data_IF_259666112272
#
_entry.id   IF_259666112272
#
_cell.length_a   1.000
_cell.length_b   1.000
_cell.length_c   1.000
_cell.angle_alpha   90.00
_cell.angle_beta   90.00
_cell.angle_gamma   90.00
#
_symmetry.space_group_name_H-M   'P 1'
#
loop_
_entity.id
_entity.type
_entity.pdbx_description
1 polymer ?
#
# COMPACT_ATOMS: atom_id res chain seq x y z
N UNK A 1 -4.21 -23.15 -28.51
CA UNK A 1 -3.13 -22.98 -30.12
C UNK A 1 -4.09 -21.34 -30.38
N UNK A 2 -3.11 -20.86 -30.95
CA UNK A 2 -3.85 -19.36 -31.33
C UNK A 2 -3.97 -19.55 -32.69
N UNK A 3 -4.96 -18.08 -32.68
CA UNK A 3 -5.78 -17.87 -33.99
C UNK A 3 -4.69 -16.86 -35.16
N UNK A 4 -4.62 -17.62 -36.41
CA UNK A 4 -3.97 -16.87 -37.13
C UNK A 4 -4.80 -15.98 -38.23
N UNK A 5 -4.63 -14.52 -37.92
CA UNK A 5 -5.42 -13.85 -39.08
C UNK A 5 -4.38 -13.60 -40.70
N UNK A 6 -5.12 -14.44 -42.00
CA UNK A 6 -3.97 -13.90 -42.94
C UNK A 6 -5.30 -13.55 -44.10
N UNK A 7 -5.11 -12.71 -44.72
CA UNK A 7 -5.21 -12.31 -46.20
C UNK A 7 -4.14 -12.37 -47.32
N UNK A 8 -4.71 -13.03 -47.99
CA UNK A 8 -4.61 -12.43 -49.86
C UNK A 8 -4.45 -11.21 -50.32
N UNK A 9 -3.82 -10.64 -50.85
CA UNK A 9 -3.74 -9.40 -51.02
C UNK A 9 -2.62 -9.15 -52.49
N UNK A 10 -2.38 -8.43 -53.21
CA UNK A 10 -1.26 -8.00 -54.00
C UNK A 10 -0.60 -6.63 -54.38
N UNK A 11 0.57 -6.76 -54.52
CA UNK A 11 1.44 -5.73 -54.53
C UNK A 11 1.72 -4.88 -55.70
N UNK A 12 1.05 -5.45 -56.02
CA UNK A 12 0.68 -4.95 -57.67
C UNK A 12 -1.07 -5.20 -58.64
N UNK A 13 -1.19 -3.90 -58.93
CA UNK A 13 -2.25 -3.67 -59.35
C UNK A 13 -2.35 -3.34 -60.93
N UNK A 14 -3.19 -3.81 -61.77
CA UNK A 14 -3.65 -3.04 -62.98
C UNK A 14 -4.60 -1.52 -62.82
N UNK A 15 -3.88 -0.91 -63.29
CA UNK A 15 -4.11 1.05 -62.61
C UNK A 15 -5.37 0.78 -63.42
N UNK A 16 -5.98 0.38 -64.57
CA UNK A 16 -7.50 0.29 -65.43
C UNK A 16 -8.58 -0.28 -64.39
N UNK A 17 -8.41 -1.50 -63.78
CA UNK A 17 -8.91 -1.95 -63.59
C UNK A 17 -8.89 -2.60 -61.95
N UNK A 18 -8.02 -1.93 -61.52
CA UNK A 18 -7.70 -2.17 -59.89
C UNK A 18 -7.58 -3.99 -59.56
N UNK A 19 -7.72 -4.80 -60.29
CA UNK A 19 -7.18 -6.39 -60.50
C UNK A 19 -5.96 -6.45 -59.92
N UNK A 20 -5.77 -7.53 -59.17
CA UNK A 20 -4.28 -7.96 -58.67
C UNK A 20 -3.97 -8.39 -59.77
N UNK A 21 -2.24 -8.48 -59.92
CA UNK A 21 -1.94 -8.85 -61.49
C UNK A 21 -1.71 -10.57 -60.79
N UNK A 22 -1.42 -11.52 -62.03
CA UNK A 22 -1.38 -12.48 -61.54
C UNK A 22 0.40 -12.77 -61.13
N UNK A 23 0.45 -13.53 -60.55
CA UNK A 23 1.86 -13.55 -59.83
C UNK A 23 2.70 -12.62 -58.71
N UNK A 24 1.68 -11.73 -58.62
CA UNK A 24 1.55 -10.88 -57.78
C UNK A 24 0.52 -10.80 -56.16
N UNK A 25 0.28 -12.43 -56.28
CA UNK A 25 -0.46 -12.27 -55.04
C UNK A 25 0.91 -12.22 -53.66
N UNK A 26 0.30 -12.13 -52.57
CA UNK A 26 0.97 -12.24 -51.46
C UNK A 26 0.28 -12.62 -50.33
N UNK A 27 0.63 -13.12 -49.59
CA UNK A 27 -0.01 -13.89 -48.32
C UNK A 27 0.76 -12.91 -47.26
N UNK A 28 -0.43 -12.12 -46.51
CA UNK A 28 -0.12 -11.01 -45.58
C UNK A 28 -0.75 -11.74 -44.16
N UNK A 29 0.13 -12.03 -43.11
CA UNK A 29 -0.35 -12.79 -41.84
C UNK A 29 -0.52 -11.19 -41.42
N UNK A 30 -1.76 -10.92 -40.64
CA UNK A 30 -1.96 -9.61 -39.47
C UNK A 30 -1.62 -10.19 -38.52
N UNK A 31 -0.59 -9.39 -37.78
CA UNK A 31 -0.80 -9.66 -36.26
C UNK A 31 -2.12 -9.24 -35.62
N UNK A 32 -2.23 -10.65 -34.86
CA UNK A 32 -3.49 -10.27 -33.60
C UNK A 32 -3.42 -9.06 -33.05
N UNK A 33 -4.66 -8.13 -33.55
CA UNK A 33 -4.72 -6.27 -33.02
C UNK A 33 -4.45 -6.32 -31.52
N UNK A 34 -4.89 -7.41 -30.52
CA UNK A 34 -4.54 -7.65 -29.19
C UNK A 34 -3.11 -7.62 -29.07
N UNK A 35 -2.51 -8.38 -29.27
CA UNK A 35 -1.22 -8.08 -29.59
C UNK A 35 -0.32 -7.45 -30.06
N UNK A 36 -1.00 -6.41 -30.94
CA UNK A 36 -0.80 -5.49 -31.72
C UNK A 36 -0.79 -4.06 -30.52
N UNK A 37 -1.58 -4.02 -29.96
CA UNK A 37 -2.09 -2.74 -29.08
C UNK A 37 -1.93 -2.82 -27.94
N UNK A 38 -1.10 -3.99 -27.43
CA UNK A 38 -0.55 -4.69 -26.13
C UNK A 38 -1.83 -4.19 -24.80
N UNK A 39 -2.89 -4.82 -25.65
CA UNK A 39 -4.91 -4.89 -24.52
C UNK A 39 -4.24 -6.45 -23.42
N UNK A 40 -3.73 -7.15 -24.18
CA UNK A 40 -3.54 -8.58 -22.93
C UNK A 40 -2.94 -8.18 -22.23
N UNK A 41 -1.49 -7.53 -22.20
CA UNK A 41 -0.37 -7.01 -21.37
C UNK A 41 -1.11 -6.25 -20.25
N UNK A 42 -1.44 -5.35 -21.14
CA UNK A 42 -2.33 -4.11 -19.98
C UNK A 42 -3.79 -4.19 -19.28
N UNK A 43 -4.59 -5.57 -19.39
CA UNK A 43 -5.62 -6.17 -18.67
C UNK A 43 -4.38 -7.39 -17.58
N UNK A 44 -3.60 -8.03 -17.96
CA UNK A 44 -2.77 -8.62 -16.92
C UNK A 44 -2.15 -7.49 -15.81
N UNK A 45 -1.37 -6.61 -16.23
CA UNK A 45 -1.34 -5.61 -15.43
C UNK A 45 -2.08 -4.80 -14.56
N UNK A 46 -3.30 -4.38 -15.11
CA UNK A 46 -4.87 -3.96 -14.38
C UNK A 46 -4.73 -5.07 -13.40
N UNK A 47 -4.95 -6.79 -13.29
CA UNK A 47 -5.43 -7.50 -12.90
C UNK A 47 -4.47 -7.67 -11.65
N UNK A 48 -2.96 -7.51 -12.03
CA UNK A 48 -2.12 -7.73 -10.94
C UNK A 48 -1.94 -6.16 -9.91
N UNK A 49 -2.36 -5.45 -9.93
CA UNK A 49 -2.13 -4.22 -9.68
C UNK A 49 -3.64 -4.03 -8.82
N UNK A 50 -4.38 -4.56 -9.40
CA UNK A 50 -6.04 -4.49 -8.57
C UNK A 50 -6.09 -5.78 -7.32
N UNK A 51 -4.92 -6.79 -7.34
CA UNK A 51 -4.76 -7.99 -6.68
C UNK A 51 -3.42 -7.79 -5.58
N UNK A 52 -3.07 -6.44 -5.66
CA UNK A 52 -2.27 -6.07 -4.74
C UNK A 52 -0.43 -6.92 -5.35
N UNK A 53 -0.48 -7.50 -6.42
CA UNK A 53 0.57 -8.19 -6.87
C UNK A 53 1.48 -7.60 -8.04
N UNK A 54 2.22 -6.40 -7.35
CA UNK A 54 2.97 -5.34 -7.84
C UNK A 54 4.11 -5.94 -8.78
N UNK A 55 4.24 -7.27 -7.89
CA UNK A 55 5.81 -7.94 -8.91
C UNK A 55 5.23 -8.01 -10.00
N UNK A 56 4.55 -8.73 -9.78
CA UNK A 56 3.28 -9.16 -11.30
C UNK A 56 3.10 -8.07 -12.02
N UNK A 57 2.59 -7.30 -11.63
CA UNK A 57 2.43 -5.60 -11.97
C UNK A 57 3.28 -5.00 -12.65
N UNK A 58 4.28 -5.45 -12.40
CA UNK A 58 5.72 -4.44 -12.77
C UNK A 58 6.13 -5.46 -14.11
N UNK A 59 6.60 -7.04 -13.60
CA UNK A 59 6.84 -7.45 -15.14
C UNK A 59 5.76 -7.36 -16.36
N UNK A 60 4.08 -7.21 -15.94
CA UNK A 60 3.28 -7.06 -17.14
C UNK A 60 3.71 -5.50 -17.61
N UNK A 61 4.45 -4.49 -17.41
CA UNK A 61 4.58 -3.20 -17.72
C UNK A 61 6.22 -3.38 -18.41
N UNK A 62 7.18 -4.24 -17.56
CA UNK A 62 8.38 -4.53 -18.70
C UNK A 62 8.21 -5.22 -20.15
N UNK A 63 7.22 -6.46 -19.71
CA UNK A 63 6.87 -6.94 -21.45
C UNK A 63 5.91 -6.02 -22.22
N UNK A 64 4.93 -4.87 -21.93
CA UNK A 64 4.82 -3.65 -22.31
C UNK A 64 5.57 -3.11 -22.86
N UNK A 65 6.72 -3.23 -22.38
CA UNK A 65 7.91 -1.84 -22.83
C UNK A 65 8.89 -2.42 -23.81
N UNK A 66 8.84 -3.96 -24.21
CA UNK A 66 9.39 -4.43 -25.26
C UNK A 66 8.97 -4.48 -26.73
N UNK A 67 7.83 -3.86 -26.09
CA UNK A 67 6.49 -3.59 -27.96
C UNK A 67 7.12 -2.32 -28.42
N UNK A 68 7.19 -2.72 -30.16
CA UNK A 68 6.92 -1.06 -30.32
C UNK A 68 6.24 -0.33 -30.03
N UNK A 69 6.50 1.06 -29.42
CA UNK A 69 5.49 2.19 -28.63
C UNK A 69 5.73 3.19 -28.98
N UNK A 70 4.70 3.91 -29.60
CA UNK A 70 4.69 5.70 -29.89
C UNK A 70 5.46 6.30 -28.26
N UNK A 71 6.07 7.26 -28.33
CA UNK A 71 7.13 8.26 -27.48
C UNK A 71 6.29 8.60 -26.69
N UNK A 72 4.92 8.59 -27.09
CA UNK A 72 4.09 8.75 -25.34
C UNK A 72 3.29 7.62 -24.72
N UNK A 73 3.05 6.61 -25.09
CA UNK A 73 3.15 5.05 -24.41
C UNK A 73 4.09 4.86 -23.80
N UNK A 74 5.48 4.54 -24.38
CA UNK A 74 6.40 4.38 -23.53
C UNK A 74 6.83 5.52 -22.60
N UNK A 75 6.72 6.92 -22.55
CA UNK A 75 6.59 7.76 -21.36
C UNK A 75 5.54 7.36 -20.55
N UNK A 76 4.32 6.83 -21.10
CA UNK A 76 3.47 6.94 -19.57
C UNK A 76 3.68 5.40 -19.10
N UNK A 77 4.09 4.11 -19.76
CA UNK A 77 4.60 3.09 -19.32
C UNK A 77 5.91 2.83 -18.58
N UNK A 78 6.43 3.93 -18.67
CA UNK A 78 7.89 3.83 -18.13
C UNK A 78 7.29 4.74 -17.01
N UNK A 79 6.40 5.49 -16.37
CA UNK A 79 6.24 6.35 -15.59
C UNK A 79 5.48 5.87 -14.65
N UNK A 80 4.60 4.85 -15.29
CA UNK A 80 3.77 3.73 -14.36
C UNK A 80 4.35 2.71 -13.68
N UNK A 81 5.37 2.20 -14.65
CA UNK A 81 6.70 1.44 -13.61
C UNK A 81 7.51 2.18 -12.72
N UNK A 82 7.92 3.85 -12.40
CA UNK A 82 8.74 4.01 -11.25
C UNK A 82 7.60 4.45 -10.42
N UNK A 83 5.81 4.19 -10.70
CA UNK A 83 5.12 4.56 -9.82
C UNK A 83 4.94 3.39 -9.09
N UNK A 84 4.44 2.03 -10.00
CA UNK A 84 4.46 0.49 -9.32
C UNK A 84 5.72 0.26 -7.98
N UNK A 85 7.15 0.40 -8.62
CA UNK A 85 8.28 0.58 -7.78
C UNK A 85 8.32 1.54 -6.56
N UNK A 86 7.46 2.87 -6.52
CA UNK A 86 7.41 3.14 -5.52
C UNK A 86 6.39 3.26 -4.61
N UNK A 87 5.08 2.09 -4.89
CA UNK A 87 4.59 1.37 -4.17
C UNK A 87 4.68 0.40 -3.27
N UNK A 88 5.97 -0.72 -4.13
CA UNK A 88 6.44 -1.21 -3.62
C UNK A 88 7.41 -1.06 -2.60
N UNK A 89 7.89 0.17 -2.62
CA UNK A 89 8.43 1.06 -1.60
C UNK A 89 8.06 1.20 -0.25
N UNK A 90 6.48 1.38 -1.07
CA UNK A 90 6.01 2.16 0.10
C UNK A 90 4.88 0.70 1.08
N UNK A 91 4.90 -0.32 0.66
CA UNK A 91 4.29 -1.17 1.02
C UNK A 91 5.48 -2.22 1.85
N UNK A 92 6.66 -1.92 1.99
CA UNK A 92 7.97 -2.16 2.68
C UNK A 92 8.53 -0.96 4.03
N UNK A 93 7.07 0.43 4.25
CA UNK A 93 7.60 1.05 4.90
C UNK A 93 8.87 1.67 4.82
N UNK A 94 9.47 1.61 3.53
CA UNK A 94 10.42 2.75 2.97
C UNK A 94 9.77 4.20 2.61
N UNK A 95 8.97 4.93 3.42
CA UNK A 95 8.68 5.86 2.60
C UNK A 95 9.23 7.02 2.18
N UNK A 96 10.64 7.53 2.58
CA UNK A 96 11.61 8.67 1.77
C UNK A 96 11.52 7.81 0.74
N UNK A 97 12.25 6.42 -0.05
CA UNK A 97 12.67 5.97 -1.05
C UNK A 97 11.03 5.83 -2.12
N UNK A 98 9.94 5.73 -1.44
CA UNK A 98 8.37 5.62 -2.17
C UNK A 98 7.98 6.85 -2.53
N UNK A 99 8.23 8.26 -1.97
CA UNK A 99 8.12 9.57 -1.61
C UNK A 99 9.30 10.04 -3.09
N UNK A 100 10.31 10.18 -3.40
CA UNK A 100 10.83 10.25 -4.02
C UNK A 100 10.57 9.45 -5.75
N UNK A 101 10.24 7.91 -5.37
CA UNK A 101 9.95 7.31 -6.83
C UNK A 101 8.59 8.32 -7.14
N UNK A 102 7.70 7.95 -5.93
CA UNK A 102 6.22 8.78 -6.49
C UNK A 102 6.12 9.97 -7.28
N UNK A 103 7.35 10.62 -6.58
CA UNK A 103 6.78 12.29 -6.93
C UNK A 103 7.67 12.98 -8.27
N UNK A 104 8.52 11.78 -8.65
CA UNK A 104 9.36 12.29 -9.82
C UNK A 104 8.68 11.31 -11.13
N UNK A 105 7.71 10.26 -10.86
CA UNK A 105 7.26 9.50 -11.62
C UNK A 105 5.73 9.48 -12.28
N UNK A 106 4.80 9.60 -11.08
CA UNK A 106 3.24 10.23 -10.88
C UNK A 106 3.10 11.03 -12.05
N UNK A 107 3.61 12.23 -11.85
CA UNK A 107 3.11 13.46 -12.94
C UNK A 107 3.51 13.52 -14.22
N UNK A 108 4.68 12.30 -15.17
CA UNK A 108 4.65 11.75 -16.16
C UNK A 108 3.44 11.38 -16.34
N UNK A 109 2.83 10.07 -15.85
CA UNK A 109 1.99 9.02 -16.38
C UNK A 109 1.13 9.75 -16.13
N UNK A 110 0.57 10.57 -15.32
CA UNK A 110 -0.69 11.22 -15.13
C UNK A 110 -0.92 12.51 -16.29
N UNK A 111 -0.14 13.34 -16.72
CA UNK A 111 -0.22 14.53 -17.71
C UNK A 111 -0.17 13.66 -19.14
N UNK A 112 0.34 12.16 -19.52
CA UNK A 112 -0.18 11.51 -20.48
C UNK A 112 -1.54 11.16 -20.61
N UNK A 113 -2.00 10.56 -19.08
CA UNK A 113 -3.06 9.92 -19.02
C UNK A 113 -4.18 10.90 -19.60
N UNK A 114 -3.85 12.10 -19.09
CA UNK A 114 -4.64 13.55 -19.15
C UNK A 114 -5.04 13.67 -20.58
N UNK A 115 -3.82 13.63 -21.20
CA UNK A 115 -3.27 13.99 -22.73
C UNK A 115 -4.62 13.35 -23.84
N UNK A 116 -4.71 11.60 -23.18
CA UNK A 116 -5.42 11.03 -23.64
C UNK A 116 -6.73 10.75 -23.57
N UNK A 117 -6.95 11.68 -22.89
CA UNK A 117 -8.59 11.69 -22.69
C UNK A 117 -9.19 10.32 -21.36
N UNK A 118 -7.98 9.48 -20.75
CA UNK A 118 -8.64 8.10 -20.42
C UNK A 118 -8.94 8.16 -18.90
N UNK A 119 -10.24 9.02 -18.71
CA UNK A 119 -11.05 8.63 -17.34
C UNK A 119 -10.88 8.00 -16.44
N UNK A 120 -10.97 7.01 -16.44
CA UNK A 120 -10.30 5.54 -15.30
C UNK A 120 -8.83 5.80 -14.96
N UNK A 121 -7.42 6.02 -15.70
CA UNK A 121 -6.29 6.04 -15.43
C UNK A 121 -6.40 7.42 -14.84
N UNK A 122 -6.72 8.60 -15.64
CA UNK A 122 -6.58 9.90 -14.65
C UNK A 122 -7.16 9.46 -13.19
N UNK A 123 -8.03 9.20 -13.38
CA UNK A 123 -9.16 9.05 -11.65
C UNK A 123 -7.77 7.79 -10.87
N UNK A 124 -7.26 7.42 -11.17
CA UNK A 124 -6.43 5.92 -10.68
C UNK A 124 -4.66 6.74 -10.03
N UNK A 125 -4.47 7.59 -10.84
CA UNK A 125 -3.33 8.85 -10.43
C UNK A 125 -3.34 9.64 -9.68
N UNK A 126 -4.76 10.22 -10.17
CA UNK A 126 -4.77 11.27 -9.31
C UNK A 126 -5.44 10.42 -7.60
N UNK A 127 -6.16 9.78 -7.73
CA UNK A 127 -6.24 8.87 -6.36
C UNK A 127 -5.07 8.91 -5.43
N UNK A 128 -4.26 8.17 -6.39
CA UNK A 128 -2.47 8.03 -5.56
C UNK A 128 -1.63 9.55 -5.41
N UNK A 129 -2.38 10.21 -6.18
CA UNK A 129 -1.50 11.60 -6.01
C UNK A 129 -1.99 12.58 -4.99
N UNK A 130 -3.39 12.28 -4.47
CA UNK A 130 -4.41 12.44 -2.97
C UNK A 130 -3.64 12.22 -1.81
N UNK A 131 -2.96 10.92 -2.10
CA UNK A 131 -2.29 10.49 -0.81
C UNK A 131 -0.66 10.96 -0.74
N UNK A 132 -0.08 11.59 -1.43
CA UNK A 132 1.12 12.11 -1.52
C UNK A 132 1.27 12.79 0.00
N UNK A 133 0.85 13.64 0.27
CA UNK A 133 0.25 14.87 1.19
C UNK A 133 1.01 13.89 2.29
N UNK A 134 0.43 12.53 2.70
CA UNK A 134 -0.31 11.92 3.79
C UNK A 134 1.47 11.23 4.07
N UNK A 135 2.15 10.69 2.95
CA UNK A 135 3.48 10.06 2.76
C UNK A 135 4.81 11.10 3.19
N UNK A 136 4.19 12.23 2.45
CA UNK A 136 5.24 13.04 3.04
C UNK A 136 5.25 13.59 4.08
N UNK A 137 3.91 13.71 5.02
CA UNK A 137 3.90 13.80 6.35
C UNK A 137 5.18 13.01 6.85
N UNK A 138 4.65 11.38 7.24
CA UNK A 138 5.41 10.50 7.60
C UNK A 138 7.00 10.19 7.01
N UNK A 139 7.65 11.23 6.13
CA UNK A 139 8.69 11.20 5.89
C UNK A 139 9.27 12.43 6.03
N UNK A 140 8.64 13.60 6.68
CA UNK A 140 8.89 14.53 7.15
C UNK A 140 9.11 14.77 8.61
N UNK A 141 7.95 13.92 9.70
CA UNK A 141 8.19 13.14 10.52
C UNK A 141 9.28 12.64 11.47
N UNK A 142 9.85 11.89 10.15
CA UNK A 142 11.19 10.69 10.11
C UNK A 142 10.89 9.69 11.29
N UNK A 143 11.66 9.66 12.23
CA UNK A 143 11.47 8.21 13.11
C UNK A 143 10.55 8.48 14.25
N UNK A 144 9.60 9.37 14.55
CA UNK A 144 8.79 10.21 14.84
C UNK A 144 7.81 8.96 15.37
N UNK A 145 7.00 8.57 16.41
CA UNK A 145 5.59 7.77 16.12
C UNK A 145 4.52 8.94 16.02
N UNK A 146 3.86 9.08 14.27
CA UNK A 146 3.29 9.79 14.26
C UNK A 146 1.72 9.20 14.01
N UNK A 147 0.75 9.82 14.09
CA UNK A 147 -0.32 9.17 13.90
C UNK A 147 -0.36 9.09 11.89
N UNK A 148 0.39 9.80 11.34
CA UNK A 148 0.24 9.58 9.98
C UNK A 148 0.64 8.42 9.47
N UNK A 149 2.16 7.90 10.51
CA UNK A 149 2.60 6.89 10.34
C UNK A 149 2.12 5.42 10.65
N UNK A 150 0.87 5.41 11.67
CA UNK A 150 -0.22 4.66 12.27
C UNK A 150 -1.42 4.50 11.18
N UNK A 151 -1.61 5.32 10.61
CA UNK A 151 -2.74 5.23 9.48
C UNK A 151 -2.00 4.52 8.63
N UNK A 152 -1.17 4.60 7.94
CA UNK A 152 -0.47 4.24 6.46
C UNK A 152 -0.14 2.76 7.19
N UNK A 153 0.34 2.42 8.79
CA UNK A 153 0.42 0.45 9.13
C UNK A 153 -0.93 0.22 8.95
N UNK A 154 -2.07 0.58 9.32
CA UNK A 154 -3.61 0.39 9.43
C UNK A 154 -4.11 -0.01 8.71
N UNK A 155 -3.50 0.97 7.13
CA UNK A 155 -3.99 0.88 5.31
C UNK A 155 -3.07 -0.15 4.86
N UNK A 156 -1.95 -0.38 5.05
CA UNK A 156 -0.57 -1.93 5.01
C UNK A 156 -1.60 -3.12 5.72
N UNK A 157 -2.05 -2.85 6.69
CA UNK A 157 -2.80 -4.06 7.43
C UNK A 157 -3.91 -4.95 6.77
N UNK A 158 -4.59 -3.54 6.41
CA UNK A 158 -6.03 -3.77 4.92
C UNK A 158 -5.20 -5.08 3.94
N UNK A 159 -4.48 -3.97 3.37
CA UNK A 159 -4.05 -4.63 2.08
C UNK A 159 -3.13 -6.08 1.88
N UNK A 160 -2.86 -6.44 3.35
CA UNK A 160 -2.29 -7.83 3.59
C UNK A 160 -4.00 -8.53 3.68
N UNK A 161 -4.70 -8.31 4.85
CA UNK A 161 -6.19 -8.66 4.86
C UNK A 161 -6.44 -9.01 3.22
N UNK A 162 -6.55 -8.00 2.43
CA UNK A 162 -7.73 -8.04 1.31
C UNK A 162 -6.77 -9.44 0.12
N UNK A 163 -5.28 -9.55 0.54
CA UNK A 163 -4.97 -11.08 0.02
C UNK A 163 -4.83 -12.11 0.55
N UNK A 164 -5.87 -11.68 1.89
CA UNK A 164 -5.63 -13.33 2.41
C UNK A 164 -4.86 -13.49 3.43
N UNK A 165 -3.88 -12.80 3.64
CA UNK A 165 -2.92 -12.94 4.51
C UNK A 165 -3.12 -12.48 6.00
N UNK A 166 -4.09 -13.30 6.46
CA UNK A 166 -4.75 -12.69 7.84
C UNK A 166 -3.31 -12.59 8.99
N UNK A 167 -2.72 -13.27 9.00
CA UNK A 167 -1.23 -13.95 10.24
C UNK A 167 -0.61 -12.56 10.22
N UNK A 168 -0.22 -12.02 9.07
CA UNK A 168 0.51 -10.69 8.96
C UNK A 168 -0.43 -9.38 8.42
N UNK A 169 -1.84 -9.28 8.45
CA UNK A 169 -2.69 -8.29 9.00
C UNK A 169 -2.97 -8.12 10.06
N UNK A 170 -2.83 -9.37 11.13
CA UNK A 170 -3.33 -9.09 12.46
C UNK A 170 -1.64 -8.95 13.61
N UNK A 171 -0.89 -9.10 12.62
CA UNK A 171 0.62 -8.80 13.28
C UNK A 171 0.66 -7.22 13.44
N UNK A 172 -0.06 -6.52 12.09
CA UNK A 172 0.62 -5.23 11.44
C UNK A 172 -0.38 -4.44 12.86
N UNK A 173 -1.57 -5.49 13.24
CA UNK A 173 -2.59 -4.41 14.03
C UNK A 173 -1.98 -4.29 15.39
N UNK A 174 -1.57 -5.45 15.67
CA UNK A 174 -0.45 -5.80 17.08
C UNK A 174 0.51 -4.12 17.52
N UNK A 175 0.93 -4.63 15.97
CA UNK A 175 2.14 -2.93 16.29
C UNK A 175 1.63 -1.73 15.95
N UNK A 176 0.58 -1.57 15.63
CA UNK A 176 -0.44 -0.51 15.45
C UNK A 176 -0.99 -0.38 17.27
N UNK A 177 -1.33 -1.48 17.82
CA UNK A 177 -1.58 -0.72 19.30
C UNK A 177 -0.65 -0.73 19.83
N UNK A 178 0.45 -0.92 19.62
CA UNK A 178 1.73 -0.53 20.07
C UNK A 178 1.98 1.14 20.19
N UNK A 179 2.09 1.64 18.75
CA UNK A 179 2.35 2.54 17.79
C UNK A 179 1.27 3.76 18.57
N UNK A 180 -0.44 3.12 18.20
CA UNK A 180 -1.48 4.34 19.54
C UNK A 180 -0.52 4.56 20.47
N UNK A 181 -0.20 4.07 21.43
CA UNK A 181 0.53 4.70 22.72
C UNK A 181 1.26 5.68 22.53
N UNK A 182 2.45 5.28 21.72
CA UNK A 182 3.55 5.85 21.29
C UNK A 182 3.47 7.46 21.13
N UNK A 183 2.34 7.29 19.81
CA UNK A 183 1.39 8.59 19.15
C UNK A 183 0.66 9.19 19.75
N UNK A 184 -0.37 8.95 20.50
CA UNK A 184 -0.57 9.97 21.58
C UNK A 184 0.18 10.66 22.43
N UNK A 185 1.13 10.02 23.30
CA UNK A 185 2.38 10.91 23.82
C UNK A 185 3.49 11.57 22.97
N UNK A 186 3.70 11.57 21.28
CA UNK A 186 4.35 12.23 20.86
C UNK A 186 3.83 13.47 21.03
N UNK A 187 2.63 13.31 20.77
CA UNK A 187 1.37 14.80 20.09
C UNK A 187 1.00 14.85 21.42
N UNK A 188 0.60 14.80 22.51
CA UNK A 188 0.28 15.40 23.30
C UNK A 188 1.39 15.90 24.32
N UNK A 189 2.28 15.38 24.74
CA UNK A 189 3.31 15.81 25.53
C UNK A 189 5.14 16.17 24.90
N UNK A 190 5.06 15.88 23.47
CA UNK A 190 6.09 16.47 22.65
C UNK A 190 7.83 15.48 23.30
N UNK A 191 7.49 14.23 23.92
CA UNK A 191 8.53 13.14 23.76
C UNK A 191 8.35 12.25 23.19
N UNK A 192 9.45 11.28 22.65
CA UNK A 192 9.45 9.99 22.00
C UNK A 192 9.45 9.09 23.71
N UNK A 193 8.00 8.20 23.61
CA UNK A 193 8.21 7.63 24.63
C UNK A 193 9.47 6.18 24.72
N UNK A 194 9.81 5.76 23.66
CA UNK A 194 10.81 4.61 23.58
C UNK A 194 12.71 5.51 23.70
N UNK A 195 12.69 6.49 23.03
CA UNK A 195 13.79 7.40 23.64
C UNK A 195 14.06 8.21 25.19
N UNK A 196 14.49 7.83 25.55
CA UNK A 196 14.69 7.89 26.86
C UNK A 196 15.71 9.63 27.25
N UNK A 197 16.24 9.91 25.74
CA UNK A 197 16.78 11.37 25.43
C UNK A 197 16.35 12.36 25.07
N UNK A 198 15.00 12.09 25.28
CA UNK A 198 13.89 12.97 24.84
C UNK A 198 13.09 13.15 26.06
N UNK A 199 13.24 12.46 27.09
CA UNK A 199 11.58 12.65 28.13
C UNK A 199 12.27 13.94 28.99
N UNK A 200 10.43 14.47 29.24
CA UNK A 200 11.52 15.67 29.74
C UNK A 200 11.90 15.48 31.46
N UNK A 201 12.64 16.52 32.22
CA UNK A 201 12.55 16.81 33.28
C UNK A 201 11.66 16.40 34.30
N UNK A 202 12.12 15.73 35.51
CA UNK A 202 10.93 14.89 36.31
C UNK A 202 10.25 13.83 36.05
N UNK A 203 10.40 13.25 34.96
CA UNK A 203 10.17 11.92 34.46
C UNK A 203 9.98 10.81 35.21
N UNK A 204 8.78 10.04 35.60
CA UNK A 204 9.05 8.92 36.40
C UNK A 204 10.29 7.69 36.32
N UNK A 205 10.83 7.53 36.98
CA UNK A 205 12.24 6.79 37.16
C UNK A 205 11.75 5.37 36.92
N UNK A 206 10.70 4.99 38.22
CA UNK A 206 10.13 3.48 38.33
C UNK A 206 9.40 3.18 37.34
N UNK A 207 9.41 4.31 35.93
CA UNK A 207 8.69 3.95 34.95
C UNK A 207 9.49 3.33 33.99
N UNK A 208 11.06 3.66 34.32
CA UNK A 208 11.79 3.76 32.82
C UNK A 208 12.17 1.94 32.35
N UNK A 209 12.06 1.31 32.76
CA UNK A 209 12.51 -0.58 32.73
C UNK A 209 11.21 -1.03 32.05
N UNK A 210 9.96 -0.47 32.70
CA UNK A 210 8.58 -1.10 32.04
C UNK A 210 7.96 -0.38 30.73
N UNK A 211 8.63 0.88 30.27
CA UNK A 211 8.59 1.46 29.23
C UNK A 211 9.68 1.22 28.47
N UNK A 212 11.11 1.27 28.60
CA UNK A 212 11.67 1.09 27.55
C UNK A 212 12.10 -1.05 27.17
N UNK A 213 11.47 -1.77 27.86
CA UNK A 213 11.36 -3.00 27.80
C UNK A 213 10.08 -3.79 28.61
N UNK A 214 8.67 -3.43 28.13
CA UNK A 214 8.09 -3.91 28.28
C UNK A 214 7.95 -5.75 28.26
N UNK A 215 7.14 -6.27 28.88
CA UNK A 215 6.76 -7.67 28.60
C UNK A 215 5.80 -8.11 27.30
N UNK A 216 5.21 -6.65 27.17
CA UNK A 216 4.20 -7.45 26.28
C UNK A 216 3.46 -5.83 26.14
N UNK A 217 2.02 -5.98 25.49
CA UNK A 217 1.36 -5.11 24.86
C UNK A 217 0.86 -4.38 26.73
N UNK A 218 0.73 -5.22 27.62
CA UNK A 218 -0.13 -5.10 28.01
C UNK A 218 0.74 -4.54 29.41
N UNK A 219 1.73 -4.61 29.23
CA UNK A 219 2.54 -4.29 30.26
C UNK A 219 3.01 -2.70 29.72
N UNK A 220 3.12 -2.44 28.76
CA UNK A 220 3.22 -1.05 28.08
C UNK A 220 2.07 -0.47 28.42
N UNK A 221 0.94 -0.62 28.06
CA UNK A 221 0.02 -0.26 28.40
C UNK A 221 -1.10 0.39 30.12
N UNK A 222 -0.04 -0.34 30.88
CA UNK A 222 0.17 -0.04 32.25
C UNK A 222 1.20 1.11 32.57
N UNK A 223 2.16 0.65 31.85
CA UNK A 223 3.12 1.82 32.34
C UNK A 223 2.43 2.99 31.90
N UNK A 224 1.78 3.29 30.15
CA UNK A 224 1.72 4.48 29.94
C UNK A 224 0.67 5.26 30.37
N UNK A 225 -0.23 3.89 31.03
CA UNK A 225 -1.20 4.53 32.39
C UNK A 225 -0.92 5.19 33.42
N UNK A 226 -0.10 4.33 34.29
CA UNK A 226 0.71 4.89 35.37
C UNK A 226 1.77 6.15 34.98
N UNK A 227 2.11 6.35 33.72
CA UNK A 227 2.97 7.88 33.02
C UNK A 227 1.63 8.97 32.44
N UNK A 228 0.85 8.87 32.16
CA UNK A 228 -0.74 9.49 32.37
C UNK A 228 -1.14 9.93 33.16
N UNK A 229 -1.08 9.28 34.46
CA UNK A 229 -1.26 9.92 35.75
C UNK A 229 -0.19 10.52 36.48
N UNK A 230 0.86 10.27 36.15
CA UNK A 230 1.95 10.85 37.01
C UNK A 230 1.72 12.56 36.73
N UNK A 231 1.77 12.59 34.97
CA UNK A 231 1.62 14.12 34.00
C UNK A 231 0.32 14.16 34.37
N UNK A 232 -0.71 14.09 34.71
CA UNK A 232 -2.12 14.70 35.46
C UNK A 232 -2.93 14.06 33.83
N UNK A 233 -2.72 13.51 33.00
CA UNK A 233 -3.48 13.35 31.53
C UNK A 233 -4.67 12.38 32.26
N UNK A 234 -5.79 13.02 30.89
CA UNK A 234 -6.91 12.14 31.30
C UNK A 234 -7.17 11.55 30.23
N UNK A 235 -8.21 10.80 29.90
CA UNK A 235 -9.09 10.52 28.67
C UNK A 235 -8.21 10.21 27.24
N UNK A 236 -6.86 9.73 27.35
CA UNK A 236 -5.85 9.25 26.94
C UNK A 236 -6.39 7.91 25.99
N UNK A 237 -5.76 7.82 25.02
CA UNK A 237 -6.15 6.45 24.50
C UNK A 237 -5.15 5.35 25.22
N UNK A 238 -4.20 5.23 25.99
CA UNK A 238 -3.28 4.47 27.20
C UNK A 238 -4.21 4.03 27.79
N UNK A 239 -5.05 5.26 28.58
CA UNK A 239 -6.21 5.30 29.17
C UNK A 239 -7.95 4.05 29.24
N UNK A 240 -7.94 4.89 27.85
CA UNK A 240 -8.95 3.53 26.96
C UNK A 240 -8.59 2.40 26.69
N UNK A 241 -7.91 2.21 26.03
CA UNK A 241 -7.31 0.88 25.91
C UNK A 241 -6.78 0.03 27.15
N UNK A 242 -6.41 0.49 28.02
CA UNK A 242 -5.85 -0.17 29.41
C UNK A 242 -7.26 -0.49 30.12
N UNK A 243 -8.53 0.37 30.05
CA UNK A 243 -9.59 0.34 30.32
C UNK A 243 -10.62 -0.68 29.56
N UNK A 244 -10.59 -0.82 28.51
CA UNK A 244 -10.93 -2.37 27.49
C UNK A 244 -9.79 -3.16 27.75
N UNK A 245 -8.60 -3.33 28.67
CA UNK A 245 -8.10 -4.71 28.75
C UNK A 245 -8.26 -6.04 28.12
N UNK A 246 -9.51 -6.31 29.30
CA UNK A 246 -9.95 -7.81 29.65
C UNK A 246 -10.63 -8.04 28.06
N UNK A 247 -11.16 -7.34 27.24
CA UNK A 247 -11.44 -7.08 25.40
C UNK A 247 -10.39 -7.31 24.77
N UNK A 248 -9.12 -6.73 25.02
CA UNK A 248 -8.17 -6.69 24.10
C UNK A 248 -7.39 -7.48 23.97
N UNK A 249 -7.66 -8.62 25.20
CA UNK A 249 -6.98 -9.80 25.42
C UNK A 249 -7.57 -10.72 25.22
N UNK A 250 -9.00 -10.75 24.94
CA UNK A 250 -9.55 -11.71 24.43
C UNK A 250 -9.53 -11.61 22.80
N UNK A 251 -9.34 -10.30 21.97
CA UNK A 251 -9.34 -10.72 21.23
C UNK A 251 -7.64 -10.72 20.13
N UNK A 252 -6.70 -10.64 21.35
CA UNK A 252 -5.06 -10.76 20.91
C UNK A 252 -4.87 -12.35 21.01
N UNK A 253 -6.01 -13.13 21.85
CA UNK A 253 -5.87 -14.53 22.36
C UNK A 253 -5.58 -15.60 21.20
N UNK A 254 -6.04 -15.03 19.84
CA UNK A 254 -6.39 -15.76 18.49
C UNK A 254 -4.77 -15.61 18.17
N UNK A 255 -4.17 -14.32 18.04
CA UNK A 255 -2.57 -13.99 17.84
C UNK A 255 -1.61 -15.02 18.53
N UNK A 256 -1.66 -15.13 19.87
CA UNK A 256 -1.09 -16.06 20.45
C UNK A 256 -1.29 -17.27 20.61
N UNK A 257 -2.08 -17.85 19.80
CA UNK A 257 -2.14 -19.36 19.42
C UNK A 257 -1.79 -19.30 17.89
N UNK A 258 -1.56 -18.18 17.31
CA UNK A 258 -1.04 -18.39 15.89
C UNK A 258 0.42 -19.20 15.68
N UNK A 259 0.09 -19.53 14.50
CA UNK A 259 1.61 -20.31 14.08
C UNK A 259 2.75 -19.23 13.75
N UNK A 260 2.45 -17.85 13.25
CA UNK A 260 3.19 -17.12 13.07
C UNK A 260 4.03 -16.13 14.60
N UNK A 261 3.36 -16.56 15.28
CA UNK A 261 3.45 -16.03 16.62
C UNK A 261 4.37 -17.12 17.71
N UNK A 262 3.43 -18.08 18.22
CA UNK A 262 4.16 -18.87 19.62
C UNK A 262 2.95 -19.71 20.17
N UNK A 263 1.98 -20.30 18.81
CA UNK A 263 0.80 -21.34 18.58
C UNK A 263 1.01 -22.62 17.70
N UNK A 264 0.09 -23.15 16.54
CA UNK A 264 -0.12 -23.70 16.02
C UNK A 264 -1.04 -23.63 14.92
N UNK A 265 -1.86 -22.55 15.17
CA UNK A 265 -2.77 -22.43 14.32
C UNK A 265 -3.05 -20.94 13.39
N UNK A 266 -3.59 -21.76 12.16
CA UNK A 266 -3.70 -19.80 11.28
C UNK A 266 -4.71 -18.86 11.87
N UNK A 267 -4.62 -18.26 11.61
CA UNK A 267 -5.43 -16.26 11.86
C UNK A 267 -6.43 -16.53 10.65
N UNK A 268 -7.49 -16.66 11.16
CA UNK A 268 -8.97 -16.40 10.30
C UNK A 268 -9.57 -14.72 10.10
N UNK A 269 -10.05 -14.37 8.87
CA UNK A 269 -10.41 -13.44 8.72
C UNK A 269 -11.47 -12.20 9.51
N UNK A 270 -11.65 -13.50 10.57
CA UNK A 270 -12.76 -12.81 11.84
C UNK A 270 -11.90 -12.22 12.82
N UNK A 271 -11.04 -12.96 13.17
CA UNK A 271 -10.12 -12.73 14.02
C UNK A 271 -9.33 -11.27 13.62
N UNK A 272 -8.91 -11.37 12.54
CA UNK A 272 -8.65 -9.87 12.13
C UNK A 272 -9.56 -8.70 11.94
N UNK A 273 -10.61 -9.23 11.18
CA UNK A 273 -11.91 -8.08 11.88
C UNK A 273 -12.34 -7.65 13.05
N UNK A 274 -12.43 -8.25 14.00
CA UNK A 274 -12.57 -8.08 15.10
C UNK A 274 -11.99 -7.20 15.46
N UNK A 275 -10.45 -7.16 15.89
CA UNK A 275 -9.18 -6.93 16.05
C UNK A 275 -9.39 -4.98 15.33
N UNK A 276 -9.70 -5.30 13.86
CA UNK A 276 -9.52 -3.41 13.23
C UNK A 276 -10.83 -2.92 13.38
N UNK A 277 -11.59 -3.72 14.09
CA UNK A 277 -13.52 -3.12 14.30
C UNK A 277 -13.15 -2.79 15.57
N UNK A 278 -12.42 -2.96 16.65
CA UNK A 278 -11.82 -2.77 18.01
C UNK A 278 -10.88 -1.33 17.90
N UNK A 279 -10.40 -1.53 17.20
CA UNK A 279 -9.02 -0.44 16.87
C UNK A 279 -9.76 0.91 16.72
N UNK A 280 -10.51 0.79 15.50
CA UNK A 280 -11.07 1.68 14.63
C UNK A 280 -12.28 2.26 15.60
N UNK A 281 -13.22 1.60 16.43
CA UNK A 281 -13.77 2.27 17.33
C UNK A 281 -13.19 2.87 18.40
N UNK A 282 -11.82 2.68 18.62
CA UNK A 282 -11.77 3.78 20.11
C UNK A 282 -11.43 5.23 19.47
N UNK A 283 -11.08 5.85 18.44
CA UNK A 283 -10.66 7.11 17.95
C UNK A 283 -10.82 6.89 16.95
N UNK A 284 -11.44 8.03 16.48
CA UNK A 284 -11.03 8.85 14.69
C UNK A 284 -10.16 8.95 14.01
N UNK A 285 -8.91 8.71 14.76
CA UNK A 285 -7.61 9.35 14.58
C UNK A 285 -7.09 7.61 13.67
N UNK A 286 -7.59 6.71 14.95
CA UNK A 286 -7.30 5.24 14.38
C UNK A 286 -7.73 4.45 13.55
N UNK A 287 -7.68 5.39 12.18
CA UNK A 287 -8.63 5.16 10.79
C UNK A 287 -7.65 4.98 9.89
N UNK A 288 -7.28 3.63 8.80
CA UNK A 288 -6.65 3.53 8.03
C UNK A 288 -6.26 5.10 7.23
N UNK A 289 -5.70 5.07 6.15
CA UNK A 289 -5.23 6.25 5.27
C UNK A 289 -6.06 5.47 4.16
N UNK A 290 -7.22 6.14 3.09
CA UNK A 290 -7.79 5.43 1.53
C UNK A 290 -6.78 4.57 1.24
N UNK A 291 -7.69 3.56 0.98
CA UNK A 291 -7.04 2.59 0.30
C UNK A 291 -6.27 2.64 -1.15
N UNK A 292 -5.69 2.35 -1.85
CA UNK A 292 -4.72 2.64 -2.90
C UNK A 292 -5.72 2.39 -4.07
N UNK A 293 -5.91 3.31 -5.06
CA UNK A 293 -6.78 3.31 -5.82
C UNK A 293 -6.77 2.32 -6.99
N UNK A 294 -7.77 1.42 -7.52
CA UNK A 294 -7.88 0.37 -8.36
C UNK A 294 -8.18 0.63 -10.28
N UNK A 295 -7.30 -0.18 -10.63
CA UNK A 295 -7.74 0.26 -12.70
C UNK A 295 -9.10 -0.72 -12.76
#
# INVERSE_FOLDING_TARGET
RGVVFSYVGGERRDPETGRVLPGAERLRLLEDPTARLGLREWAAFTRAWNGLNLGVALAELESLLKRPLSPSEERFYRGIVGVVEGLMEWDRFRHSQALELLERHLPAALGVAEAWGHGAKVRVLRGLEALLPSLRAIVEAGEKPTFSLLQDLLANAERWAEVGRFDDALARLYRALELVVEADIWERLGFVLKDPRTWPEGFPESLRERILKPRGLMDLLEAAFDLDLAFGQRGTLAQRLFGEKNRLQALLARRHESILAHGTRPVEREDYERLRAFIQGLDERLRPLSPWPKF
#
